data_IF_929990514470
#
_entry.id   IF_929990514470
#
_cell.length_a   1.000
_cell.length_b   1.000
_cell.length_c   1.000
_cell.angle_alpha   90.00
_cell.angle_beta   90.00
_cell.angle_gamma   90.00
#
_symmetry.space_group_name_H-M   'P 1'
#
loop_
_entity.id
_entity.type
_entity.pdbx_description
1 polymer ?
#
# COMPACT_ATOMS: atom_id res chain seq x y z
N UNK A 1 25.76 20.17 6.30
CA UNK A 1 25.33 21.13 5.59
C UNK A 1 23.50 21.41 5.88
N UNK A 2 23.74 22.10 6.95
CA UNK A 2 22.04 22.14 7.65
C UNK A 2 20.91 22.69 6.74
N UNK A 3 20.32 21.92 5.92
CA UNK A 3 19.11 21.87 5.04
C UNK A 3 18.18 22.46 6.00
N UNK A 4 18.01 23.97 5.37
CA UNK A 4 16.82 24.52 5.43
C UNK A 4 15.74 23.88 5.78
N UNK A 5 15.07 23.77 6.71
CA UNK A 5 13.48 22.93 7.05
C UNK A 5 12.53 23.12 6.31
N UNK A 6 12.21 23.34 5.34
CA UNK A 6 11.25 23.81 4.26
C UNK A 6 11.81 23.26 3.02
N UNK A 7 13.26 23.30 2.73
CA UNK A 7 14.19 22.30 1.78
C UNK A 7 13.97 20.73 1.88
N UNK A 8 14.41 20.46 2.85
CA UNK A 8 14.44 18.59 3.63
C UNK A 8 12.79 18.46 3.57
N UNK A 9 11.30 19.57 3.84
CA UNK A 9 10.00 19.01 3.40
C UNK A 9 9.74 18.58 2.17
N UNK A 10 9.78 19.45 1.15
CA UNK A 10 9.83 19.49 0.00
C UNK A 10 9.94 18.42 -0.52
N UNK A 11 11.45 18.10 -0.61
CA UNK A 11 12.37 17.21 -1.05
C UNK A 11 11.87 15.96 -0.50
N UNK A 12 10.95 15.96 0.79
CA UNK A 12 10.19 14.45 1.32
C UNK A 12 8.73 14.68 0.48
N UNK A 13 8.15 15.10 0.39
CA UNK A 13 6.82 15.10 -0.32
C UNK A 13 6.74 15.06 -1.89
N UNK A 14 8.29 14.87 -2.36
CA UNK A 14 8.34 14.42 -3.34
C UNK A 14 9.38 13.16 -3.79
N UNK A 15 9.74 12.67 -2.49
CA UNK A 15 10.22 11.75 -2.72
C UNK A 15 8.88 10.90 -2.11
N UNK A 16 7.79 11.01 -1.30
CA UNK A 16 7.00 10.45 -1.60
C UNK A 16 6.13 9.96 -2.40
N UNK A 17 5.82 11.03 -3.45
CA UNK A 17 4.78 11.27 -4.47
C UNK A 17 5.15 10.11 -5.61
N UNK A 18 6.54 9.92 -5.72
CA UNK A 18 7.18 9.32 -6.60
C UNK A 18 7.11 7.61 -6.15
N UNK A 19 7.81 7.87 -4.46
CA UNK A 19 7.64 6.30 -3.79
C UNK A 19 6.28 5.53 -4.29
N UNK A 20 5.13 6.04 -3.82
CA UNK A 20 4.13 5.57 -3.86
C UNK A 20 3.53 4.76 -4.67
N UNK A 21 3.44 5.28 -5.98
CA UNK A 21 3.12 4.15 -7.21
C UNK A 21 4.23 3.19 -7.47
N UNK A 22 5.54 3.58 -7.47
CA UNK A 22 6.63 2.69 -7.34
C UNK A 22 6.66 1.29 -6.70
N UNK A 23 5.92 1.39 -5.14
CA UNK A 23 5.63 0.03 -4.26
C UNK A 23 4.83 -0.63 -4.44
N UNK A 24 3.63 0.26 -5.03
CA UNK A 24 1.99 -0.19 -5.66
C UNK A 24 2.21 -0.96 -6.75
N UNK A 25 2.49 -0.19 -7.76
CA UNK A 25 1.93 -0.64 -9.43
C UNK A 25 3.03 -0.86 -10.30
N UNK A 26 4.67 -0.36 -9.77
CA UNK A 26 5.91 -1.15 -10.87
C UNK A 26 6.19 -2.14 -10.05
N UNK A 27 6.19 -2.40 -9.13
CA UNK A 27 6.49 -3.89 -8.39
C UNK A 27 5.35 -5.04 -8.73
N UNK A 28 4.66 -4.49 -9.60
CA UNK A 28 3.00 -5.69 -9.20
C UNK A 28 2.84 -5.66 -11.15
N UNK A 29 1.77 -4.39 -11.23
CA UNK A 29 1.43 -4.68 -12.48
C UNK A 29 2.64 -4.84 -13.82
N UNK A 30 3.53 -3.82 -13.44
CA UNK A 30 4.12 -3.48 -14.73
C UNK A 30 4.96 -4.53 -14.98
N UNK A 31 5.02 -6.20 -14.27
CA UNK A 31 5.80 -7.19 -13.96
C UNK A 31 4.69 -8.19 -15.01
N UNK A 32 3.17 -7.82 -15.19
CA UNK A 32 2.38 -8.70 -15.78
C UNK A 32 2.44 -7.62 -17.55
N UNK A 33 2.42 -6.29 -16.95
CA UNK A 33 2.29 -5.75 -18.39
C UNK A 33 2.86 -4.21 -18.39
N UNK A 34 4.66 -4.84 -19.09
CA UNK A 34 5.55 -3.99 -18.52
C UNK A 34 5.47 -2.31 -19.22
N UNK A 35 3.96 -2.32 -20.41
CA UNK A 35 3.86 -1.01 -20.85
C UNK A 35 3.42 0.07 -19.74
N UNK A 36 3.07 -0.39 -18.37
CA UNK A 36 2.73 0.09 -17.17
C UNK A 36 3.28 0.90 -16.56
N UNK A 37 4.80 1.07 -17.24
CA UNK A 37 5.84 1.80 -16.96
C UNK A 37 5.64 2.81 -17.51
N UNK A 38 4.99 3.50 -19.09
CA UNK A 38 4.83 4.48 -19.57
C UNK A 38 3.49 5.16 -18.83
N UNK A 39 2.50 4.67 -18.26
CA UNK A 39 1.36 5.15 -17.35
C UNK A 39 2.06 5.80 -16.49
N UNK A 40 3.41 6.09 -15.76
CA UNK A 40 3.58 6.37 -14.50
C UNK A 40 3.21 7.99 -14.47
N UNK A 41 3.11 8.69 -15.07
CA UNK A 41 2.30 10.09 -14.95
C UNK A 41 1.33 10.13 -14.96
N UNK A 42 0.37 9.21 -14.76
CA UNK A 42 -1.39 9.08 -14.74
C UNK A 42 -1.02 8.65 -13.38
N UNK A 43 -0.29 7.59 -13.03
CA UNK A 43 0.13 6.95 -11.57
C UNK A 43 0.47 7.75 -10.42
N UNK A 44 1.35 9.12 -10.99
CA UNK A 44 1.72 9.84 -10.25
C UNK A 44 0.30 11.00 -9.54
N UNK A 45 -0.55 11.69 -10.02
CA UNK A 45 -1.47 12.47 -9.39
C UNK A 45 -2.53 11.18 -8.64
N UNK A 46 -2.35 10.23 -8.66
CA UNK A 46 -3.17 8.91 -7.79
C UNK A 46 -2.55 8.52 -6.71
N UNK A 47 -1.78 8.28 -6.70
CA UNK A 47 -0.82 7.44 -5.76
C UNK A 47 -0.28 8.59 -5.33
N UNK A 48 0.84 9.25 -5.52
CA UNK A 48 1.41 10.02 -5.30
C UNK A 48 0.68 11.13 -4.33
N UNK A 49 0.01 11.76 -4.99
CA UNK A 49 -1.02 12.48 -4.17
C UNK A 49 -2.11 12.31 -3.34
N UNK A 50 -2.72 11.14 -3.76
CA UNK A 50 -3.30 10.37 -2.49
C UNK A 50 -2.78 10.06 -1.10
N UNK A 51 -1.53 9.23 -1.45
CA UNK A 51 -1.19 8.94 0.01
C UNK A 51 -0.28 10.01 0.42
N UNK A 52 0.38 10.85 -0.47
CA UNK A 52 0.46 12.63 0.40
C UNK A 52 -0.78 13.12 1.17
N UNK A 53 -1.69 13.02 0.88
CA UNK A 53 -3.15 13.93 1.74
C UNK A 53 -3.42 12.65 2.77
N UNK A 54 -3.28 11.21 2.49
CA UNK A 54 -3.68 10.48 3.59
C UNK A 54 -2.45 10.86 4.82
N UNK A 55 -1.06 10.96 4.32
CA UNK A 55 0.05 11.19 5.39
C UNK A 55 -0.52 12.77 5.89
N UNK A 56 -0.38 13.30 5.01
CA UNK A 56 -1.06 14.70 5.46
C UNK A 56 -1.72 15.15 6.51
N UNK A 57 -3.28 14.41 6.75
CA UNK A 57 -4.41 14.19 7.13
C UNK A 57 -4.19 13.83 8.23
N UNK A 58 -3.52 12.51 8.61
CA UNK A 58 -3.33 12.13 9.69
C UNK A 58 -1.98 12.89 10.80
N UNK A 59 -1.17 13.44 10.23
CA UNK A 59 -0.39 13.76 10.89
C UNK A 59 -0.92 15.04 11.40
N UNK A 60 -1.36 15.90 10.95
CA UNK A 60 -1.93 17.38 10.85
C UNK A 60 -3.28 16.85 12.29
N UNK A 61 -3.87 15.57 12.22
CA UNK A 61 -4.84 14.79 13.30
C UNK A 61 -4.13 14.20 14.95
N UNK A 62 -2.98 14.32 14.80
CA UNK A 62 -2.28 13.96 15.62
C UNK A 62 -2.49 12.36 15.47
N UNK A 63 -2.93 11.79 14.07
CA UNK A 63 -3.18 10.52 14.01
C UNK A 63 -1.81 9.51 13.89
N UNK A 64 -1.90 8.15 14.04
CA UNK A 64 -1.31 6.68 13.97
C UNK A 64 -1.73 5.84 12.36
N UNK A 65 -1.11 4.79 13.23
CA UNK A 65 -0.91 3.44 12.38
C UNK A 65 -2.60 3.24 11.97
N UNK A 66 -3.42 2.97 13.23
CA UNK A 66 -4.80 2.65 13.03
C UNK A 66 -5.79 4.15 11.96
N UNK A 67 -5.14 4.85 11.72
CA UNK A 67 -5.92 6.31 11.37
C UNK A 67 -5.42 6.13 9.39
N UNK A 68 -3.81 5.69 9.30
CA UNK A 68 -3.56 5.24 8.20
C UNK A 68 -4.05 4.15 7.46
N UNK A 69 -4.90 2.96 8.29
CA UNK A 69 -4.88 2.10 8.01
C UNK A 69 -6.49 2.30 7.41
N UNK A 70 -7.02 2.79 8.31
CA UNK A 70 -8.83 3.05 7.53
C UNK A 70 -8.74 4.47 6.82
N UNK A 71 -7.65 5.29 6.33
CA UNK A 71 -7.72 6.09 5.20
C UNK A 71 -7.60 5.14 4.11
N UNK A 72 -6.32 4.49 4.38
CA UNK A 72 -5.89 3.14 3.18
C UNK A 72 -7.37 2.53 2.38
N UNK A 73 -7.82 2.02 3.41
CA UNK A 73 -8.96 1.37 3.07
C UNK A 73 -10.46 2.93 2.33
N UNK A 74 -10.11 3.89 2.71
CA UNK A 74 -10.71 4.97 1.64
C UNK A 74 -10.60 5.44 0.83
N UNK A 75 -9.21 5.22 0.68
CA UNK A 75 -8.56 5.34 -0.60
C UNK A 75 -8.39 4.41 -1.53
N UNK A 76 -8.35 2.84 -1.16
CA UNK A 76 -8.77 1.79 -2.22
C UNK A 76 -10.33 2.01 -2.67
N UNK A 77 -11.41 2.66 -2.15
CA UNK A 77 -12.98 2.43 -2.51
C UNK A 77 -12.63 3.90 -2.93
N UNK A 78 -12.07 4.78 -2.65
CA UNK A 78 -11.96 6.10 -4.19
C UNK A 78 -11.34 5.46 -5.50
N UNK A 79 -10.56 4.81 -5.42
CA UNK A 79 -9.85 4.09 -6.21
C UNK A 79 -10.58 3.38 -7.49
N UNK A 80 -10.72 2.29 -6.76
CA UNK A 80 -11.41 0.59 -7.34
C UNK A 80 -12.54 0.97 -7.28
N UNK A 81 -13.82 1.82 -6.44
CA UNK A 81 -14.86 2.13 -6.19
C UNK A 81 -15.41 3.32 -7.46
N UNK A 82 -14.90 3.81 -6.99
CA UNK A 82 -15.45 5.81 -7.45
C UNK A 82 -14.63 5.49 -8.86
N UNK A 83 -13.41 5.82 -8.83
CA UNK A 83 -12.49 5.79 -9.98
C UNK A 83 -12.33 4.44 -11.11
N UNK A 84 -11.95 3.43 -10.71
CA UNK A 84 -11.94 2.00 -11.61
C UNK A 84 -13.28 2.09 -12.02
N UNK A 85 -14.28 1.65 -10.88
CA UNK A 85 -15.53 1.15 -10.48
C UNK A 85 -15.73 -0.31 -11.02
N UNK A 86 -14.81 -1.04 -10.75
CA UNK A 86 -14.10 -1.96 -10.47
C UNK A 86 -14.91 -2.83 -9.74
N UNK A 87 -15.51 -2.28 -8.36
CA UNK A 87 -15.47 -3.05 -7.19
C UNK A 87 -17.15 -3.62 -7.46
N UNK A 88 -17.86 -2.98 -9.02
CA UNK A 88 -19.40 -3.47 -9.23
C UNK A 88 -19.25 -4.17 -10.53
N UNK A 89 -18.05 -3.50 -11.30
CA UNK A 89 -18.16 -4.10 -12.65
C UNK A 89 -18.07 -5.40 -12.80
N UNK A 90 -18.84 -6.02 -14.11
CA UNK A 90 -18.81 -7.81 -14.23
C UNK A 90 -17.99 -8.04 -14.61
N UNK A 91 -17.27 -7.02 -15.68
CA UNK A 91 -16.27 -7.67 -16.62
C UNK A 91 -14.69 -7.16 -16.55
N UNK A 92 -14.37 -6.22 -15.75
CA UNK A 92 -13.04 -5.36 -15.34
C UNK A 92 -12.50 -6.39 -14.78
N UNK A 93 -11.29 -7.14 -15.31
CA UNK A 93 -9.86 -7.30 -15.55
C UNK A 93 -10.54 -8.92 -15.12
N UNK A 94 -11.64 -9.53 -15.11
CA UNK A 94 -12.17 -10.51 -15.27
C UNK A 94 -12.41 -11.85 -13.98
N UNK A 95 -12.79 -10.02 -12.80
CA UNK A 95 -13.09 -10.64 -11.62
C UNK A 95 -13.93 -11.07 -11.15
N UNK A 96 -15.41 -11.26 -11.90
CA UNK A 96 -16.19 -11.77 -11.78
C UNK A 96 -16.04 -13.43 -11.49
N UNK A 97 -15.11 -13.47 -12.27
CA UNK A 97 -14.69 -15.29 -12.92
C UNK A 97 -14.28 -16.29 -11.42
N UNK A 98 -13.65 -15.28 -10.92
CA UNK A 98 -13.11 -16.10 -9.36
C UNK A 98 -13.54 -15.32 -8.19
N UNK A 99 -14.27 -14.25 -7.93
CA UNK A 99 -14.88 -14.12 -6.91
C UNK A 99 -16.52 -14.09 -5.87
N UNK A 100 -16.31 -14.00 -4.85
CA UNK A 100 -17.62 -14.13 -4.37
C UNK A 100 -18.27 -12.48 -4.45
N UNK A 101 -19.41 -12.57 -4.66
CA UNK A 101 -20.43 -11.20 -5.06
C UNK A 101 -21.52 -11.18 -3.51
N UNK A 102 -21.54 -10.17 -3.34
CA UNK A 102 -22.88 -9.48 -2.80
C UNK A 102 -23.42 -8.33 -2.76
N UNK A 103 -24.52 -8.53 -3.50
CA UNK A 103 -25.44 -7.35 -4.28
C UNK A 103 -24.77 -6.51 -5.15
N UNK A 104 -24.33 -6.72 -6.02
CA UNK A 104 -23.20 -6.26 -7.11
C UNK A 104 -22.28 -5.96 -6.59
N UNK A 105 -21.32 -6.32 -5.45
CA UNK A 105 -20.05 -5.40 -4.84
C UNK A 105 -19.11 -7.16 -5.10
N UNK A 106 -18.39 -6.76 -5.48
CA UNK A 106 -17.32 -7.88 -5.44
C UNK A 106 -16.22 -8.07 -4.79
N UNK A 107 -16.87 -9.13 -3.45
CA UNK A 107 -15.78 -8.56 -2.14
C UNK A 107 -14.68 -9.11 -2.09
N UNK A 108 -14.15 -10.75 -2.81
CA UNK A 108 -12.71 -11.20 -3.09
C UNK A 108 -12.00 -10.11 -3.62
N UNK A 109 -12.49 -9.63 -5.07
CA UNK A 109 -11.86 -8.58 -5.60
C UNK A 109 -11.23 -7.47 -4.54
N UNK A 110 -12.64 -7.08 -3.95
CA UNK A 110 -11.95 -5.97 -3.19
C UNK A 110 -11.36 -6.40 -1.54
N UNK A 111 -10.91 -6.80 -1.35
CA UNK A 111 -10.17 -7.95 -0.58
C UNK A 111 -8.62 -7.87 -0.67
N UNK A 112 -8.53 -8.46 -2.09
CA UNK A 112 -7.39 -8.36 -3.16
C UNK A 112 -6.80 -7.14 -2.56
N UNK A 113 -7.22 -6.21 -3.84
CA UNK A 113 -7.04 -5.20 -4.15
C UNK A 113 -7.21 -3.88 -2.67
N UNK A 114 -7.72 -3.76 -1.51
CA UNK A 114 -7.56 -3.52 -0.36
C UNK A 114 -6.49 -3.48 0.74
N UNK A 115 -6.01 -5.67 0.35
CA UNK A 115 -4.26 -5.65 1.04
C UNK A 115 -3.59 -4.69 0.05
N UNK A 116 -3.60 -4.62 -0.97
CA UNK A 116 -2.78 -3.87 -2.17
C UNK A 116 -2.17 -2.24 -1.63
N UNK A 117 -3.56 -1.99 -2.07
CA UNK A 117 -3.19 -0.50 -1.52
C UNK A 117 -3.49 -0.07 -0.27
N UNK A 118 -3.66 -1.25 0.53
CA UNK A 118 -3.57 -0.39 2.28
C UNK A 118 -1.89 -0.93 2.91
N UNK A 119 -1.49 -1.88 2.08
CA UNK A 119 -0.23 -2.05 2.44
C UNK A 119 1.05 -1.85 1.48
N UNK A 120 0.83 -1.45 0.27
CA UNK A 120 1.72 -1.77 -0.30
C UNK A 120 2.09 -0.01 -1.05
N UNK A 121 0.38 0.65 -1.24
CA UNK A 121 0.20 1.60 -1.39
C UNK A 121 0.70 2.88 -0.83
N UNK A 122 0.20 2.79 0.70
CA UNK A 122 0.04 3.58 1.83
C UNK A 122 0.98 2.89 2.75
N UNK A 123 1.05 1.92 3.45
CA UNK A 123 1.88 1.80 4.43
C UNK A 123 3.34 1.34 4.57
N UNK A 124 3.97 0.97 3.04
CA UNK A 124 5.19 0.97 3.02
C UNK A 124 6.31 2.19 2.54
N UNK A 125 5.58 2.86 1.51
CA UNK A 125 6.13 4.30 1.27
C UNK A 125 6.25 5.53 2.61
N UNK A 126 5.15 5.04 3.47
CA UNK A 126 5.07 6.02 4.54
C UNK A 126 6.30 5.55 5.77
N UNK A 127 6.60 3.69 5.91
CA UNK A 127 7.82 3.37 6.67
C UNK A 127 8.75 3.60 6.25
N UNK A 128 8.93 3.24 4.79
CA UNK A 128 10.37 3.71 3.96
C UNK A 128 10.43 5.17 3.93
N UNK A 129 9.71 6.37 3.93
CA UNK A 129 9.94 7.84 4.12
C UNK A 129 10.42 8.35 5.44
N UNK A 130 9.86 7.26 6.87
CA UNK A 130 10.00 7.55 7.63
C UNK A 130 11.65 7.19 7.85
N UNK A 131 11.93 5.91 7.32
CA UNK A 131 13.49 5.38 7.72
C UNK A 131 14.21 6.67 6.90
N UNK A 132 13.72 7.26 5.89
CA UNK A 132 14.51 7.73 4.91
C UNK A 132 14.44 9.58 5.20
N UNK A 133 14.01 10.08 6.30
CA UNK A 133 13.61 11.73 6.48
C UNK A 133 12.73 11.46 7.90
N UNK A 134 13.97 10.51 8.57
CA UNK A 134 12.98 10.52 10.51
C UNK A 134 12.73 12.21 11.12
N UNK A 135 13.71 13.19 10.62
CA UNK A 135 13.10 14.48 10.95
C UNK A 135 11.88 14.92 10.78
N UNK A 136 11.41 14.12 9.77
CA UNK A 136 10.31 14.55 9.29
C UNK A 136 9.15 14.00 9.18
N UNK A 137 8.64 12.52 10.65
CA UNK A 137 7.83 11.55 10.81
C UNK A 137 7.03 12.04 11.21
N UNK A 138 6.81 12.92 12.26
CA UNK A 138 5.51 13.27 12.70
C UNK A 138 5.39 14.85 12.39
N UNK A 139 5.74 15.22 11.16
CA UNK A 139 5.73 16.48 10.70
C UNK A 139 5.04 16.88 9.32
N UNK A 140 4.11 17.76 9.00
CA UNK A 140 3.60 18.16 7.60
C UNK A 140 4.83 18.63 6.83
N UNK A 141 4.65 17.84 5.80
CA UNK A 141 5.10 18.30 4.34
C UNK A 141 5.04 19.61 4.03
N UNK A 142 3.61 19.36 3.66
CA UNK A 142 2.59 21.15 2.88
C UNK A 142 2.74 22.02 4.06
N UNK A 143 2.36 23.19 3.30
CA UNK A 143 1.60 24.46 3.83
C UNK A 143 0.18 24.15 3.05
N UNK A 144 -0.59 25.01 4.01
CA UNK A 144 -2.12 24.74 3.48
C UNK A 144 -2.27 24.95 1.88
N UNK A 145 -1.72 25.59 0.89
CA UNK A 145 -1.42 25.29 -0.09
C UNK A 145 -1.15 24.58 -1.16
N UNK A 146 0.01 24.09 -0.87
CA UNK A 146 0.54 22.83 -1.23
C UNK A 146 -0.81 21.63 -0.70
N UNK A 147 -1.17 21.15 0.32
CA UNK A 147 -2.40 20.72 0.48
C UNK A 147 -3.44 20.96 -0.45
N UNK A 148 -4.03 22.46 -0.78
CA UNK A 148 -5.02 21.93 -1.58
C UNK A 148 -4.23 21.72 -3.16
N UNK A 149 -3.55 21.95 -3.85
CA UNK A 149 -2.91 21.43 -5.00
C UNK A 149 -2.85 19.97 -5.08
N UNK A 150 -2.31 19.29 -3.83
CA UNK A 150 -2.53 17.85 -3.51
C UNK A 150 -3.95 17.36 -3.39
N UNK A 151 -4.60 17.89 -3.23
CA UNK A 151 -6.00 17.23 -3.39
C UNK A 151 -6.99 17.53 -4.41
N UNK A 152 -6.29 18.49 -5.30
CA UNK A 152 -6.95 18.98 -6.57
C UNK A 152 -6.17 17.52 -7.17
N UNK A 153 -5.22 17.48 -7.27
CA UNK A 153 -4.33 16.47 -8.03
C UNK A 153 -4.71 14.50 -7.91
N UNK A 154 -5.31 14.66 -6.56
CA UNK A 154 -5.96 13.29 -6.09
C UNK A 154 -7.18 13.10 -7.25
N UNK A 155 -7.96 14.17 -6.72
CA UNK A 155 -9.07 14.12 -7.78
C UNK A 155 -9.08 13.80 -8.72
N UNK A 156 -8.33 14.48 -9.69
CA UNK A 156 -7.78 14.50 -11.46
C UNK A 156 -7.49 13.18 -11.38
N UNK A 157 -6.54 12.28 -10.40
CA UNK A 157 -6.02 11.15 -10.36
C UNK A 157 -7.50 9.96 -10.33
N UNK A 158 -8.05 10.41 -9.42
CA UNK A 158 -9.43 9.29 -9.76
C UNK A 158 -10.00 9.37 -10.52
N UNK A 159 -10.44 11.14 -10.96
CA UNK A 159 -11.09 11.18 -12.62
C UNK A 159 -10.31 10.74 -13.59
N UNK A 160 -8.61 10.18 -13.88
CA UNK A 160 -8.31 9.83 -14.67
C UNK A 160 -8.01 8.17 -14.74
N UNK A 161 -8.45 7.67 -13.28
CA UNK A 161 -8.64 6.27 -13.34
C UNK A 161 -9.99 6.08 -14.47
N UNK A 162 -11.17 6.90 -14.50
CA UNK A 162 -12.28 6.81 -14.98
C UNK A 162 -12.18 6.95 -15.83
N UNK A 163 -11.95 7.89 -16.61
CA UNK A 163 -11.87 8.48 -18.01
C UNK A 163 -10.34 8.20 -18.59
N UNK A 164 -9.86 7.60 -18.01
CA UNK A 164 -8.72 7.03 -18.89
C UNK A 164 -8.66 5.23 -18.85
N UNK A 165 -8.13 4.57 -17.72
CA UNK A 165 -8.39 2.92 -17.68
C UNK A 165 -9.41 2.53 -17.69
N UNK A 166 -10.70 3.10 -17.29
CA UNK A 166 -11.59 2.37 -17.18
C UNK A 166 -12.65 2.36 -18.43
N UNK A 167 -12.83 3.80 -18.85
CA UNK A 167 -12.73 3.86 -20.24
C UNK A 167 -12.28 3.16 -21.30
N UNK A 168 -11.16 2.87 -20.84
CA UNK A 168 -10.63 1.84 -22.30
C UNK A 168 -10.55 -0.01 -21.53
N UNK A 169 -10.95 0.00 -20.21
CA UNK A 169 -10.53 -1.73 -19.51
C UNK A 169 -12.30 -2.31 -19.35
N UNK A 170 -13.09 -1.09 -19.30
CA UNK A 170 -14.58 -1.43 -19.82
C UNK A 170 -15.43 -0.44 -20.11
N UNK A 171 -15.05 -0.38 -21.15
CA UNK A 171 -15.95 0.87 -22.48
C UNK A 171 -17.81 0.55 -22.36
N UNK A 172 -17.90 1.85 -21.36
CA UNK A 172 -19.44 1.99 -21.43
C UNK A 172 -20.08 1.54 -20.07
N UNK A 173 -19.31 0.52 -18.99
CA UNK A 173 -19.70 0.23 -17.94
C UNK A 173 -19.95 1.50 -16.67
N UNK A 174 -21.03 1.73 -16.02
CA UNK A 174 -21.45 2.43 -15.08
C UNK A 174 -21.79 2.10 -13.63
N UNK A 175 -21.01 2.07 -12.82
CA UNK A 175 -21.71 1.44 -11.58
C UNK A 175 -22.92 2.19 -10.94
N UNK A 176 -23.67 1.21 -10.71
CA UNK A 176 -25.29 1.79 -9.83
C UNK A 176 -24.96 2.65 -8.89
N UNK A 177 -26.02 4.09 -9.40
CA UNK A 177 -25.85 5.25 -8.40
C UNK A 177 -25.84 4.98 -6.91
N UNK A 178 -26.82 3.79 -6.64
CA UNK A 178 -26.30 3.63 -5.10
C UNK A 178 -25.10 3.18 -4.64
N UNK A 179 -24.64 2.15 -5.69
CA UNK A 179 -23.22 1.49 -4.94
C UNK A 179 -21.85 3.00 -5.11
N UNK A 180 -22.14 4.14 -6.05
CA UNK A 180 -21.21 5.46 -5.59
C UNK A 180 -21.63 5.85 -4.52
N UNK A 181 -22.84 5.70 -3.97
CA UNK A 181 -23.43 7.11 -2.92
C UNK A 181 -22.91 5.69 -1.56
N UNK A 182 -22.84 4.63 -1.82
CA UNK A 182 -22.45 3.59 -0.64
C UNK A 182 -20.82 3.68 -0.64
N UNK A 183 -20.12 3.94 -1.58
CA UNK A 183 -18.87 4.54 -1.34
C UNK A 183 -18.34 5.57 -0.75
N UNK A 184 -19.08 6.42 -1.80
CA UNK A 184 -18.66 7.80 -0.86
C UNK A 184 -19.25 8.04 0.48
N UNK A 185 -20.10 7.32 1.14
CA UNK A 185 -20.58 7.37 2.30
C UNK A 185 -19.59 6.74 3.49
N UNK A 186 -19.35 5.40 2.76
CA UNK A 186 -18.03 4.87 3.86
C UNK A 186 -16.69 5.35 3.82
N UNK A 187 -16.31 5.88 2.90
CA UNK A 187 -15.10 6.80 2.47
C UNK A 187 -15.05 7.76 3.43
N UNK A 188 -16.26 8.98 3.47
CA UNK A 188 -16.50 9.70 4.51
C UNK A 188 -16.74 9.47 6.25
N UNK A 189 -17.42 8.04 6.76
CA UNK A 189 -17.28 7.38 7.53
C UNK A 189 -15.60 7.18 7.81
N UNK A 190 -14.86 6.52 7.30
CA UNK A 190 -14.07 6.29 7.39
C UNK A 190 -12.45 7.04 7.49
N UNK A 191 -13.21 8.41 6.90
CA UNK A 191 -11.98 9.45 7.21
C UNK A 191 -12.13 9.91 8.42
N UNK A 192 -13.85 10.44 9.03
CA UNK A 192 -14.04 10.96 10.32
C UNK A 192 -13.72 10.24 11.51
N UNK A 193 -13.47 8.42 11.33
CA UNK A 193 -13.14 7.54 12.18
C UNK A 193 -11.76 7.75 12.38
N UNK A 194 -10.76 8.05 10.87
CA UNK A 194 -9.48 7.97 11.26
C UNK A 194 -9.01 9.63 11.43
N UNK A 195 -9.42 10.26 11.41
CA UNK A 195 -9.35 11.73 11.69
C UNK A 195 -9.60 12.61 12.77
N UNK A 196 -10.60 11.77 13.82
CA UNK A 196 -11.77 12.22 14.64
C UNK A 196 -11.50 11.35 16.19
N UNK A 197 -11.69 10.13 15.90
CA UNK A 197 -11.79 8.91 16.77
C UNK A 197 -10.62 8.11 16.98
N UNK A 198 -9.61 7.79 15.81
CA UNK A 198 -8.12 6.96 16.11
C UNK A 198 -7.63 8.24 16.36
N UNK A 199 -7.28 9.19 16.27
CA UNK A 199 -5.84 9.77 16.85
C UNK A 199 -6.22 9.51 18.42
N UNK A 200 -4.92 9.48 18.94
CA UNK A 200 -4.34 9.21 20.24
C UNK A 200 -4.63 7.89 20.76
N UNK A 201 -5.35 7.04 20.23
CA UNK A 201 -5.88 5.64 20.72
C UNK A 201 -5.12 4.18 20.00
N UNK A 202 -4.03 4.02 20.49
CA UNK A 202 -3.04 3.16 21.09
C UNK A 202 -3.52 2.53 21.76
N UNK A 203 -4.26 1.07 21.21
CA UNK A 203 -4.43 0.30 22.75
C UNK A 203 -2.61 -0.33 22.93
N UNK A 204 -2.63 -0.71 24.31
CA UNK A 204 -1.51 -1.22 24.40
C UNK A 204 -1.88 -2.92 24.16
N UNK A 205 0.22 -2.95 23.68
CA UNK A 205 -0.06 -4.65 22.91
C UNK A 205 1.19 -5.45 24.18
N UNK A 206 0.91 -6.28 24.25
CA UNK A 206 2.00 -7.55 24.82
C UNK A 206 3.02 -7.40 24.15
N UNK A 207 4.41 -6.72 24.66
CA UNK A 207 5.20 -6.82 23.73
C UNK A 207 5.86 -8.94 23.43
N UNK A 208 6.26 -8.42 22.61
CA UNK A 208 6.85 -10.12 21.98
C UNK A 208 8.50 -9.87 20.87
N UNK A 209 9.32 -10.13 21.52
CA UNK A 209 10.60 -10.46 20.90
C UNK A 209 10.39 -10.77 20.10
N UNK A 210 11.90 -10.17 18.87
CA UNK A 210 11.74 -10.69 17.14
C UNK A 210 13.32 -10.56 17.04
N UNK A 211 13.79 -11.60 16.21
CA UNK A 211 15.08 -10.78 15.16
C UNK A 211 14.86 -10.39 14.42
N UNK A 212 15.06 -9.43 13.72
CA UNK A 212 14.53 -8.63 12.92
C UNK A 212 14.75 -9.29 11.41
N UNK A 213 15.86 -10.18 11.09
CA UNK A 213 16.10 -11.11 10.29
C UNK A 213 14.82 -12.38 9.79
N UNK A 214 14.12 -12.43 11.13
CA UNK A 214 12.88 -13.21 10.53
C UNK A 214 11.78 -12.48 10.29
N UNK A 215 11.65 -11.47 10.39
CA UNK A 215 10.57 -10.43 9.88
C UNK A 215 10.21 -10.65 8.08
N UNK A 216 11.45 -10.94 7.85
CA UNK A 216 11.67 -10.70 5.99
C UNK A 216 10.81 -12.04 5.53
N UNK A 217 11.80 -13.29 6.15
CA UNK A 217 10.30 -14.37 5.48
C UNK A 217 9.31 -14.50 5.97
N UNK A 218 8.72 -13.91 7.02
CA UNK A 218 7.11 -13.45 7.55
C UNK A 218 6.36 -12.41 6.70
N UNK A 219 7.37 -11.30 6.36
CA UNK A 219 6.34 -10.57 5.65
C UNK A 219 6.12 -10.97 4.02
N UNK A 220 7.28 -11.74 3.53
CA UNK A 220 6.98 -12.63 2.21
C UNK A 220 6.23 -13.24 2.36
N UNK A 221 6.05 -14.46 3.32
CA UNK A 221 4.61 -15.75 3.17
C UNK A 221 3.57 -14.62 3.84
N UNK A 222 3.57 -13.88 4.70
CA UNK A 222 2.42 -13.29 4.59
C UNK A 222 1.36 -12.23 3.31
N UNK A 223 2.55 -11.81 2.92
CA UNK A 223 2.02 -11.11 1.51
C UNK A 223 1.49 -12.12 0.11
N UNK A 224 2.62 -13.14 0.34
CA UNK A 224 2.16 -14.98 -0.61
C UNK A 224 0.95 -15.42 -0.63
N UNK A 225 0.55 -15.31 0.69
CA UNK A 225 -0.59 -16.32 1.29
C UNK A 225 -1.85 -15.65 1.79
N UNK A 226 -1.51 -13.85 1.75
CA UNK A 226 -2.87 -13.49 1.60
C UNK A 226 -3.09 -13.35 0.12
N UNK A 227 -2.28 -12.51 -0.98
CA UNK A 227 -2.66 -12.88 -2.24
C UNK A 227 -2.74 -14.11 -3.02
N UNK A 228 -2.34 -15.26 -2.73
CA UNK A 228 -2.25 -16.42 -3.33
C UNK A 228 -3.44 -16.96 -2.99
N UNK A 229 -4.53 -17.02 -1.59
CA UNK A 229 -5.68 -16.82 -1.04
C UNK A 229 -6.77 -16.40 -1.77
N UNK A 230 -6.74 -15.18 -2.36
CA UNK A 230 -7.35 -14.45 -3.12
C UNK A 230 -7.62 -14.35 -4.60
N UNK A 231 -6.31 -14.40 -5.06
CA UNK A 231 -5.85 -13.95 -6.57
C UNK A 231 -5.79 -15.04 -7.56
N UNK A 232 -5.85 -15.38 -8.89
CA UNK A 232 -5.55 -16.38 -9.40
C UNK A 232 -3.61 -16.26 -9.74
N UNK A 233 -2.75 -16.88 -9.53
CA UNK A 233 -0.96 -16.71 -9.46
C UNK A 233 -1.23 -16.16 -11.37
N UNK A 234 -0.43 -15.26 -11.28
CA UNK A 234 -0.46 -14.55 -12.44
C UNK A 234 -1.55 -13.65 -13.27
N UNK A 235 -2.78 -13.70 -12.32
CA UNK A 235 -3.96 -12.95 -13.07
C UNK A 235 -4.61 -13.87 -14.12
N UNK A 236 -4.04 -14.85 -14.43
CA UNK A 236 -4.52 -16.49 -15.60
C UNK A 236 -6.41 -16.16 -15.65
N UNK A 237 -7.13 -15.66 -16.32
CA UNK A 237 -8.46 -15.97 -16.72
C UNK A 237 -8.66 -17.58 -16.63
N UNK A 238 -10.01 -18.26 -15.88
CA UNK A 238 -9.62 -19.50 -15.32
C UNK A 238 -10.67 -19.92 -14.28
N UNK A 239 -11.18 -19.35 -13.70
CA UNK A 239 -12.25 -19.36 -12.41
C UNK A 239 -11.78 -19.39 -11.13
N UNK A 240 -11.97 -19.82 -10.14
CA UNK A 240 -11.37 -19.85 -8.82
C UNK A 240 -10.10 -20.26 -8.19
N UNK A 241 -9.43 -19.75 -7.64
CA UNK A 241 -7.99 -20.04 -7.01
C UNK A 241 -8.00 -21.40 -6.95
N UNK A 242 -8.70 -22.20 -6.31
CA UNK A 242 -8.83 -23.18 -5.77
C UNK A 242 -9.60 -24.20 -6.74
N UNK A 243 -9.94 -23.99 -7.51
CA UNK A 243 -10.82 -24.47 -8.64
C UNK A 243 -12.06 -24.40 -7.87
N UNK A 244 -13.54 -25.04 -8.63
CA UNK A 244 -14.25 -25.04 -7.73
C UNK A 244 -14.60 -26.26 -6.64
N UNK A 245 -13.80 -26.86 -6.26
CA UNK A 245 -13.86 -27.79 -4.93
C UNK A 245 -13.75 -27.42 -3.65
N UNK A 246 -13.23 -26.23 -3.84
CA UNK A 246 -13.46 -25.73 -2.43
C UNK A 246 -13.68 -24.24 -2.55
N UNK A 247 -15.18 -23.96 -1.50
CA UNK A 247 -15.73 -22.81 -1.13
C UNK A 247 -14.90 -21.56 -1.02
N UNK A 248 -15.67 -20.22 -2.59
CA UNK A 248 -15.01 -19.44 -1.95
C UNK A 248 -14.57 -18.80 -1.12
N UNK A 249 -15.54 -18.88 0.27
CA UNK A 249 -15.40 -18.40 1.20
C UNK A 249 -14.64 -18.68 2.27
N UNK A 250 -14.11 -19.95 1.87
CA UNK A 250 -12.78 -20.19 2.88
C UNK A 250 -11.63 -19.35 2.60
N UNK A 251 -11.13 -19.19 1.31
CA UNK A 251 -9.87 -18.92 1.07
C UNK A 251 -9.96 -17.18 1.68
N UNK A 252 -11.37 -16.32 1.60
CA UNK A 252 -11.99 -15.33 1.72
C UNK A 252 -11.30 -15.26 3.26
N UNK A 253 -11.85 -15.96 4.14
CA UNK A 253 -11.69 -16.35 5.62
C UNK A 253 -10.56 -16.37 6.36
N UNK A 254 -9.78 -17.45 5.03
CA UNK A 254 -8.60 -17.50 5.43
C UNK A 254 -7.39 -16.27 5.34
N UNK A 255 -7.58 -15.69 4.30
CA UNK A 255 -6.84 -14.01 3.75
C UNK A 255 -7.26 -12.80 5.39
N UNK A 256 -8.69 -13.22 5.48
CA UNK A 256 -8.56 -12.55 6.60
C UNK A 256 -8.25 -12.76 8.19
N UNK A 257 -7.73 -13.81 8.43
CA UNK A 257 -7.59 -14.67 9.29
C UNK A 257 -5.85 -14.24 9.30
N UNK A 258 -5.56 -14.30 8.19
CA UNK A 258 -4.04 -13.83 7.58
C UNK A 258 -3.55 -12.05 8.10
N UNK A 259 -4.32 -11.60 7.54
CA UNK A 259 -4.59 -10.23 7.92
C UNK A 259 -4.52 -9.86 9.35
N UNK A 260 -5.41 -10.49 10.01
CA UNK A 260 -5.37 -10.02 11.53
C UNK A 260 -4.84 -10.94 12.09
N UNK A 261 -3.83 -11.79 12.19
CA UNK A 261 -2.88 -12.39 12.35
C UNK A 261 -1.53 -11.62 12.32
N UNK A 262 -1.10 -11.10 11.44
CA UNK A 262 -0.31 -10.23 11.04
C UNK A 262 -0.32 -8.60 11.75
N UNK A 263 -1.46 -7.80 11.68
CA UNK A 263 -1.94 -6.68 12.30
C UNK A 263 -1.18 -7.18 14.00
N UNK A 264 -2.23 -8.25 14.89
CA UNK A 264 -1.84 -8.44 16.22
C UNK A 264 -0.45 -8.85 16.13
N UNK A 265 0.20 -9.36 15.11
CA UNK A 265 1.79 -9.98 15.54
C UNK A 265 2.50 -8.53 15.37
N UNK A 266 2.72 -7.92 14.45
CA UNK A 266 3.26 -6.14 14.52
C UNK A 266 2.85 -5.78 15.08
N UNK A 267 1.61 -5.47 16.09
CA UNK A 267 0.99 -4.35 17.37
C UNK A 267 2.48 -5.48 18.43
N UNK A 268 2.43 -6.54 18.40
CA UNK A 268 2.84 -7.28 19.33
C UNK A 268 4.69 -6.76 19.18
N UNK A 269 5.49 -7.05 18.27
CA UNK A 269 6.63 -6.91 17.87
C UNK A 269 6.80 -5.14 18.19
N UNK A 270 6.24 -4.19 17.21
CA UNK A 270 6.43 -3.13 17.59
C UNK A 270 6.43 -2.29 19.12
N UNK A 271 5.75 -3.52 20.24
CA UNK A 271 5.81 -3.02 21.09
C UNK A 271 6.83 -3.21 21.80
N UNK A 272 7.67 -4.08 21.88
CA UNK A 272 9.22 -4.91 22.09
C UNK A 272 10.05 -3.06 22.03
N UNK A 273 10.71 -2.88 22.97
CA UNK A 273 12.06 -1.92 23.17
C UNK A 273 12.61 -1.78 22.21
N UNK A 274 13.62 -3.43 21.70
CA UNK A 274 14.10 -3.56 21.01
C UNK A 274 13.92 -2.90 19.40
N UNK A 275 12.35 -3.07 19.07
CA UNK A 275 11.57 -3.02 17.82
C UNK A 275 12.28 -1.21 17.00
N UNK A 276 13.42 -1.52 15.93
CA UNK A 276 13.80 -0.27 15.47
C UNK A 276 13.91 -0.32 13.76
N UNK A 277 14.44 0.00 13.10
CA UNK A 277 14.57 0.74 11.87
C UNK A 277 14.90 -0.48 11.02
N UNK A 278 16.03 -1.47 11.92
CA UNK A 278 16.40 -3.00 11.09
C UNK A 278 15.21 -4.20 10.75
N UNK A 279 14.66 -4.03 12.34
CA UNK A 279 12.97 -4.94 12.16
C UNK A 279 12.05 -4.53 10.93
N UNK A 280 11.76 -3.27 10.81
CA UNK A 280 11.27 -2.55 9.41
C UNK A 280 11.61 -2.65 8.22
N UNK A 281 12.97 -2.87 8.17
CA UNK A 281 13.51 -2.75 6.69
C UNK A 281 13.41 -4.37 6.14
N UNK A 282 13.58 -5.20 7.24
CA UNK A 282 13.27 -6.57 7.43
C UNK A 282 12.38 -7.23 6.68
N UNK A 283 11.07 -6.55 7.22
CA UNK A 283 9.75 -7.00 7.47
C UNK A 283 9.24 -6.22 5.70
N UNK A 284 9.46 -4.81 5.45
CA UNK A 284 9.38 -4.53 4.55
C UNK A 284 9.74 -4.84 3.44
N UNK A 285 10.79 -5.52 3.14
CA UNK A 285 11.93 -5.54 2.16
C UNK A 285 11.35 -7.58 1.90
N UNK A 286 10.93 -8.41 2.71
CA UNK A 286 10.45 -9.51 2.38
C UNK A 286 8.99 -9.07 1.75
N UNK A 287 7.98 -8.35 2.43
CA UNK A 287 7.11 -8.04 1.71
C UNK A 287 6.79 -7.48 0.53
N UNK A 288 7.87 -6.61 0.18
CA UNK A 288 7.79 -5.92 -2.02
C UNK A 288 8.42 -6.96 -2.43
N UNK A 289 9.41 -7.61 -2.24
CA UNK A 289 10.16 -9.11 -2.77
C UNK A 289 9.06 -9.89 -3.13
N UNK A 290 8.72 -10.62 -2.08
CA UNK A 290 7.35 -11.14 -2.48
C UNK A 290 6.21 -11.12 -3.11
N UNK A 291 6.32 -9.71 -3.45
CA UNK A 291 4.71 -8.77 -3.87
C UNK A 291 5.43 -8.84 -5.52
N UNK A 292 6.25 -8.92 -5.58
CA UNK A 292 6.45 -8.43 -7.26
C UNK A 292 6.76 -10.10 -7.53
N UNK A 293 7.31 -10.62 -6.91
CA UNK A 293 7.31 -12.70 -7.28
C UNK A 293 6.37 -12.96 -7.22
N UNK A 294 5.06 -12.46 -6.73
CA UNK A 294 3.88 -12.96 -6.86
C UNK A 294 3.24 -13.08 -8.69
N UNK A 295 3.85 -11.79 -9.24
CA UNK A 295 3.31 -11.41 -10.40
C UNK A 295 4.11 -12.74 -11.38
N UNK A 296 5.48 -12.92 -11.22
CA UNK A 296 6.46 -14.06 -11.64
C UNK A 296 5.45 -15.68 -12.34
N UNK A 297 4.76 -16.23 -11.79
CA UNK A 297 4.06 -17.01 -12.48
C UNK A 297 2.93 -16.58 -14.24
N UNK A 298 2.69 -17.23 -14.70
CA UNK A 298 2.14 -16.55 -15.60
C UNK A 298 2.47 -15.64 -16.97
N UNK A 299 3.46 -15.25 -16.77
CA UNK A 299 3.83 -13.95 -17.94
C UNK A 299 5.13 -14.04 -18.38
N UNK A 300 4.99 -15.48 -18.65
CA UNK A 300 6.90 -16.06 -19.71
C UNK A 300 8.04 -14.98 -19.79
N UNK A 301 8.89 -14.99 -20.66
CA UNK A 301 10.61 -14.80 -20.40
C UNK A 301 10.50 -13.12 -19.80
N UNK A 302 9.31 -12.13 -20.62
CA UNK A 302 9.25 -11.32 -20.22
C UNK A 302 9.04 -10.47 -18.92
N UNK A 303 7.82 -11.40 -18.53
CA UNK A 303 7.66 -11.18 -17.11
C UNK A 303 8.60 -10.95 -15.95
N UNK A 304 9.38 -12.40 -16.31
CA UNK A 304 10.34 -13.33 -15.82
C UNK A 304 11.39 -11.86 -15.47
N UNK A 305 12.10 -11.70 -16.69
CA UNK A 305 13.04 -10.62 -16.97
C UNK A 305 12.39 -9.23 -16.29
N UNK A 306 11.51 -8.93 -16.48
CA UNK A 306 11.16 -7.36 -16.15
C UNK A 306 10.95 -7.31 -14.37
N UNK A 307 10.33 -8.94 -14.03
CA UNK A 307 10.27 -8.87 -12.15
C UNK A 307 11.93 -9.32 -11.27
N UNK A 308 12.72 -10.05 -12.52
CA UNK A 308 14.10 -10.15 -11.86
C UNK A 308 14.77 -8.66 -11.56
N UNK A 309 14.58 -7.95 -12.68
CA UNK A 309 14.94 -6.91 -12.76
C UNK A 309 14.59 -6.09 -11.23
N UNK A 310 13.33 -5.62 -11.41
CA UNK A 310 12.75 -4.94 -10.58
C UNK A 310 13.33 -5.40 -9.10
N UNK A 311 13.16 -6.70 -8.90
CA UNK A 311 13.41 -7.36 -7.61
C UNK A 311 14.78 -6.55 -7.12
N UNK A 312 15.97 -6.86 -8.14
CA UNK A 312 17.19 -6.46 -7.73
C UNK A 312 17.35 -5.16 -7.39
N UNK A 313 16.55 -4.01 -8.52
CA UNK A 313 16.57 -2.91 -7.77
C UNK A 313 15.92 -2.41 -6.44
N UNK A 314 14.67 -3.02 -5.81
CA UNK A 314 14.17 -2.88 -4.75
C UNK A 314 15.38 -3.46 -3.93
N UNK A 315 16.00 -4.96 -3.70
CA UNK A 315 16.99 -4.95 -2.93
C UNK A 315 18.11 -4.33 -2.87
N UNK A 316 18.88 -3.80 -4.01
CA UNK A 316 20.11 -2.59 -4.05
C UNK A 316 19.48 -1.34 -3.33
N UNK A 317 17.73 -1.00 -3.29
CA UNK A 317 17.56 0.24 -2.96
C UNK A 317 17.48 0.07 -1.22
N UNK A 318 16.79 -1.09 -0.68
CA UNK A 318 16.71 -1.57 0.89
C UNK A 318 17.83 -1.83 1.00
N UNK A 319 19.39 -2.54 0.66
CA UNK A 319 20.60 -2.35 1.32
C UNK A 319 21.24 -0.89 0.96
N UNK A 320 21.18 0.03 0.15
CA UNK A 320 21.03 0.82 0.62
C UNK A 320 20.84 1.67 1.62
N UNK A 321 19.16 1.76 1.79
CA UNK A 321 18.83 2.40 2.99
C UNK A 321 18.93 1.77 4.43
N UNK A 322 19.50 -0.06 4.32
CA UNK A 322 20.41 -0.14 5.46
C UNK A 322 21.54 0.76 6.03
N UNK A 323 22.39 0.71 4.82
CA UNK A 323 23.27 1.61 4.63
C UNK A 323 23.55 2.76 5.69
N UNK A 324 22.60 3.51 4.77
CA UNK A 324 21.93 5.01 5.76
C UNK A 324 21.36 4.38 6.97
N UNK A 325 20.75 3.86 7.26
CA UNK A 325 20.27 3.71 8.93
C UNK A 325 21.39 3.28 9.68
N UNK A 326 21.94 2.21 9.10
CA UNK A 326 23.51 1.97 10.43
C UNK A 326 24.43 3.33 10.31
N UNK A 327 24.72 3.43 9.12
CA UNK A 327 25.55 4.90 9.57
C UNK A 327 25.11 6.06 10.58
N UNK A 328 24.03 6.27 10.35
CA UNK A 328 23.24 7.26 11.82
C UNK A 328 23.32 6.53 12.65
N UNK A 329 23.16 5.62 13.37
CA UNK A 329 22.71 4.71 14.28
C UNK A 329 24.58 5.03 14.99
N UNK A 330 25.43 4.75 14.01
CA UNK A 330 26.75 4.83 14.35
C UNK A 330 27.57 6.35 14.95
N UNK A 331 27.22 7.42 14.16
CA UNK A 331 27.34 8.68 14.28
C UNK A 331 26.00 9.07 15.58
N UNK A 332 25.31 8.73 16.00
CA UNK A 332 24.28 9.21 17.27
C UNK A 332 25.24 8.48 18.47
N UNK A 333 25.80 7.23 18.13
CA UNK A 333 26.32 6.68 19.32
C UNK A 333 28.11 7.10 19.43
N UNK A 334 28.50 7.58 18.41
CA UNK A 334 29.70 8.40 18.57
C UNK A 334 29.39 9.30 19.06
N UNK A 335 28.70 10.40 19.10
CA UNK A 335 28.07 12.04 19.52
C UNK A 335 27.74 12.14 20.81
N UNK A 336 27.42 10.93 21.70
CA UNK A 336 26.98 11.19 23.17
C UNK A 336 28.00 11.20 23.98
N UNK A 337 28.71 12.43 24.93
CA UNK A 337 29.43 12.21 25.44
C UNK A 337 30.06 11.18 26.60
N UNK A 338 30.88 10.55 26.14
CA UNK A 338 31.08 9.67 27.71
C UNK A 338 30.84 10.19 28.90
N UNK A 339 29.61 9.38 29.77
CA UNK A 339 29.42 9.81 30.87
C UNK A 339 30.77 9.41 32.08
#
# INVERSE_FOLDING_TARGET
>A
MEDNGSRGRIKAAWTLVVLAPLCAELTFTAVAVPQTWIALPLLIPMYGAGVLLIREAVVRAGGGWPSLVALGLAYELAEDGLGLQALTSPTMYDAAEWSLRFLGFNGTYWLAQVGVHVVFSVLIPLLLMDMLFPRHRSRPYLRTGGLVVAAAAAVLGVAGLRFGIAATQDPGYQAPVGALIAFAAVIAVLAVVALKVLPGRAAAARPLPSRPIWLGPFGAAATLVFLGLLMPAGLRPGGPVFGDAVPLVLPLLGSLAVGAATIVLLRRWAADPGWGDAHRLWLVGGAMVAHTAFMVPGHGTAGLVTAVVTIAAEVLALLWLARLVRKREHSAVSSSPKA
#
